data_IF_739416767452
#
_entry.id   IF_739416767452
#
_cell.length_a   1.000
_cell.length_b   1.000
_cell.length_c   1.000
_cell.angle_alpha   90.00
_cell.angle_beta   90.00
_cell.angle_gamma   90.00
#
_symmetry.space_group_name_H-M   'P 1'
#
loop_
_entity.id
_entity.type
_entity.pdbx_description
1 polymer ?
#
# COMPACT_ATOMS: atom_id res chain seq x y z
N UNK A 1 -11.06 -0.43 -17.19
CA UNK A 1 -10.54 -1.18 -15.90
C UNK A 1 -11.35 0.10 -14.89
N UNK A 2 -11.84 -0.08 -14.32
CA UNK A 2 -12.51 0.68 -13.07
C UNK A 2 -11.35 1.33 -11.93
N UNK A 3 -11.03 2.23 -11.78
CA UNK A 3 -9.87 2.59 -10.58
C UNK A 3 -10.29 2.04 -9.21
N UNK A 4 -9.64 1.58 -8.83
CA UNK A 4 -9.97 0.78 -7.22
C UNK A 4 -10.15 2.16 -6.14
N UNK A 5 -11.74 2.05 -5.82
CA UNK A 5 -12.37 3.13 -5.32
C UNK A 5 -10.99 3.82 -3.80
N UNK A 6 -10.95 5.18 -3.48
CA UNK A 6 -9.70 5.41 -2.40
C UNK A 6 -10.61 5.49 -2.03
N UNK A 7 -10.48 5.59 0.06
CA UNK A 7 -10.98 5.51 1.21
C UNK A 7 -11.23 7.12 1.05
N UNK A 8 -12.46 7.14 1.61
CA UNK A 8 -13.28 8.48 2.09
C UNK A 8 -12.31 9.69 3.31
N UNK A 9 -11.62 8.91 4.14
CA UNK A 9 -10.66 9.11 5.42
C UNK A 9 -9.88 9.16 4.54
N UNK A 10 -9.50 10.41 4.91
CA UNK A 10 -8.16 11.21 4.65
C UNK A 10 -6.88 10.33 5.43
N UNK A 11 -6.69 10.13 6.23
CA UNK A 11 -5.98 9.94 7.42
C UNK A 11 -5.36 8.00 6.80
N UNK A 12 -7.11 7.43 6.53
CA UNK A 12 -6.25 5.92 5.89
C UNK A 12 -5.77 6.07 4.65
N UNK A 13 -6.18 6.67 3.49
CA UNK A 13 -5.84 7.20 2.26
C UNK A 13 -4.15 7.54 2.67
N UNK A 14 -3.59 8.13 3.52
CA UNK A 14 -2.59 8.91 3.48
C UNK A 14 -2.17 7.68 4.45
N UNK A 15 -2.23 6.55 5.12
CA UNK A 15 -1.52 5.38 5.59
C UNK A 15 -1.27 4.54 4.54
N UNK A 16 -2.55 4.34 3.81
CA UNK A 16 -2.00 3.31 2.18
C UNK A 16 -1.02 3.80 1.54
N UNK A 17 -1.34 5.12 0.89
CA UNK A 17 -0.03 5.92 0.23
C UNK A 17 0.87 5.57 0.61
N UNK A 18 1.45 6.17 1.50
CA UNK A 18 2.84 6.20 2.26
C UNK A 18 3.34 4.35 2.62
N UNK A 19 2.27 3.69 2.95
CA UNK A 19 2.70 2.20 2.97
C UNK A 19 2.92 1.72 1.87
N UNK A 20 2.10 1.60 0.53
CA UNK A 20 2.39 1.19 -0.45
C UNK A 20 3.75 1.83 -0.94
N UNK A 21 4.18 3.35 -1.46
CA UNK A 21 5.57 3.66 -1.46
C UNK A 21 6.62 3.19 -0.70
N UNK A 22 6.26 2.94 0.50
CA UNK A 22 7.25 2.51 1.25
C UNK A 22 7.83 0.77 1.00
N UNK A 23 6.85 -0.04 0.97
CA UNK A 23 6.80 -1.29 0.39
C UNK A 23 7.29 -1.08 -1.12
N UNK A 24 7.16 -0.29 -2.08
CA UNK A 24 7.54 -0.18 -3.49
C UNK A 24 9.19 -0.29 -3.78
N UNK A 25 9.44 0.64 -2.65
CA UNK A 25 10.67 0.95 -2.09
C UNK A 25 11.89 0.14 -1.83
N UNK A 26 11.37 -0.57 -0.98
CA UNK A 26 12.17 -1.45 0.02
C UNK A 26 11.67 -3.16 -0.15
N UNK A 27 10.71 -3.19 -1.19
CA UNK A 27 10.33 -4.43 -1.58
C UNK A 27 8.83 -5.35 -0.71
N UNK A 28 8.53 -5.97 -1.03
CA UNK A 28 7.63 -6.93 -0.42
C UNK A 28 7.90 -7.36 0.79
N UNK A 29 8.96 -7.62 1.33
CA UNK A 29 9.07 -8.39 2.82
C UNK A 29 8.90 -7.22 3.46
N UNK A 30 8.95 -5.82 3.81
CA UNK A 30 8.57 -4.87 4.70
C UNK A 30 6.69 -4.67 4.58
N UNK A 31 6.17 -5.30 3.67
CA UNK A 31 4.90 -5.39 3.69
C UNK A 31 4.23 -6.59 4.64
N UNK A 32 5.42 -7.42 4.38
CA UNK A 32 5.41 -9.05 4.90
C UNK A 32 5.18 -8.68 6.59
N UNK A 33 6.74 -7.77 6.82
CA UNK A 33 6.66 -7.24 8.72
C UNK A 33 6.04 -6.72 9.02
N UNK A 34 5.18 -5.42 8.13
CA UNK A 34 4.10 -4.44 8.75
C UNK A 34 2.83 -5.07 8.97
N UNK A 35 2.74 -6.26 8.21
CA UNK A 35 1.41 -7.12 8.62
C UNK A 35 1.63 -7.40 9.67
N UNK A 36 2.72 -8.48 10.07
CA UNK A 36 2.60 -9.22 11.24
C UNK A 36 2.80 -7.90 12.30
N UNK A 37 3.49 -6.70 12.41
CA UNK A 37 3.50 -6.01 13.32
C UNK A 37 2.40 -4.92 13.89
N UNK A 38 1.26 -5.14 12.68
CA UNK A 38 0.02 -4.51 12.93
C UNK A 38 -0.72 -5.07 12.38
N UNK A 39 -1.02 -6.51 13.21
CA UNK A 39 -1.90 -7.37 12.97
C UNK A 39 -3.26 -6.98 13.41
N UNK A 40 -2.97 -6.28 14.76
CA UNK A 40 -3.95 -6.29 15.65
C UNK A 40 -4.54 -4.62 15.44
N UNK A 41 -4.00 -4.21 14.37
CA UNK A 41 -4.51 -2.83 14.20
C UNK A 41 -5.65 -2.58 13.05
N UNK A 42 -6.64 -2.07 13.86
CA UNK A 42 -7.32 -1.72 12.69
C UNK A 42 -7.38 -0.93 11.51
N UNK A 43 -6.16 0.17 11.86
CA UNK A 43 -5.84 1.18 10.77
C UNK A 43 -4.85 0.11 9.61
N UNK A 44 -4.71 -1.13 9.79
CA UNK A 44 -4.09 -1.94 8.68
C UNK A 44 -4.86 -2.97 8.62
N UNK A 45 -6.15 -2.97 8.93
CA UNK A 45 -7.04 -4.07 8.74
C UNK A 45 -6.68 -4.51 6.87
N UNK A 46 -6.85 -3.25 6.00
CA UNK A 46 -7.12 -3.43 4.53
C UNK A 46 -5.82 -4.14 4.04
N UNK A 47 -4.33 -4.25 4.76
CA UNK A 47 -3.64 -5.66 4.23
C UNK A 47 -4.29 -7.41 4.74
N UNK A 48 -5.00 -7.32 5.06
CA UNK A 48 -5.32 -8.26 5.48
C UNK A 48 -6.82 -8.71 4.71
N UNK A 49 -6.80 -8.37 3.80
CA UNK A 49 -8.38 -8.30 2.97
C UNK A 49 -9.23 -7.11 3.67
N UNK A 50 -9.96 -6.66 2.67
CA UNK A 50 -11.60 -5.44 2.65
C UNK A 50 -11.19 -4.88 1.60
N UNK A 51 -12.30 -4.01 1.59
CA UNK A 51 -12.79 -2.90 0.81
C UNK A 51 -11.07 -2.15 -0.05
N UNK A 52 -10.43 -1.44 0.66
CA UNK A 52 -9.27 -1.35 0.23
C UNK A 52 -7.79 -1.80 -0.21
N UNK A 53 -7.97 -3.38 -0.11
CA UNK A 53 -7.09 -3.53 -0.40
C UNK A 53 -6.77 -3.59 -2.11
N UNK A 54 -7.91 -3.89 -2.65
CA UNK A 54 -7.61 -3.28 -4.17
C UNK A 54 -6.78 -2.29 -4.40
N UNK A 55 -7.07 -0.89 -3.58
CA UNK A 55 -6.74 0.22 -3.92
C UNK A 55 -5.33 0.51 -3.04
N UNK A 56 -4.99 -0.50 -2.78
CA UNK A 56 -3.12 -0.56 -1.70
C UNK A 56 -2.60 -1.01 -3.00
N UNK A 57 -3.24 -2.41 -3.50
CA UNK A 57 -2.41 -2.74 -4.50
C UNK A 57 -2.14 -2.16 -5.71
N UNK A 58 -3.37 -1.18 -6.34
CA UNK A 58 -2.99 -0.01 -7.27
C UNK A 58 -2.05 0.33 -6.81
N UNK A 59 -2.06 0.81 -5.54
CA UNK A 59 -1.07 2.10 -4.90
C UNK A 59 0.35 1.59 -5.54
N UNK A 60 0.78 0.59 -4.44
CA UNK A 60 1.82 -0.36 -4.58
C UNK A 60 2.67 -0.60 -5.96
N UNK A 61 1.61 -1.09 -6.87
CA UNK A 61 1.81 -1.49 -8.33
C UNK A 61 2.56 0.08 -9.27
N UNK A 62 1.32 1.11 -9.00
CA UNK A 62 1.99 2.36 -9.56
C UNK A 62 3.64 3.18 -8.84
N UNK A 63 3.53 3.12 -7.72
CA UNK A 63 4.75 3.36 -6.44
C UNK A 63 6.15 2.28 -7.49
N UNK A 64 5.77 1.25 -7.44
CA UNK A 64 7.08 0.27 -7.74
C UNK A 64 7.31 0.52 -9.25
N UNK A 65 6.60 0.51 -9.93
CA UNK A 65 6.66 1.05 -11.56
C UNK A 65 7.61 2.51 -11.45
N UNK A 66 7.33 3.42 -10.56
CA UNK A 66 7.84 5.07 -10.48
C UNK A 66 8.88 4.35 -10.19
N UNK A 67 9.11 3.89 -8.53
CA UNK A 67 10.46 3.52 -8.25
C UNK A 67 11.51 2.64 -8.76
N UNK A 68 11.29 1.45 -9.50
CA UNK A 68 12.27 1.39 -10.64
C UNK A 68 12.25 2.39 -11.90
N UNK A 69 11.57 3.03 -12.08
CA UNK A 69 12.37 4.10 -13.12
C UNK A 69 12.97 5.19 -13.09
N UNK A 70 12.99 5.04 -11.74
CA UNK A 70 14.04 6.29 -10.83
C UNK A 70 15.73 5.47 -11.02
N UNK A 71 15.72 3.97 -10.60
CA UNK A 71 17.13 3.50 -10.52
C UNK A 71 17.82 3.47 -11.63
N UNK A 72 17.35 3.60 -12.91
CA UNK A 72 17.90 3.55 -14.24
C UNK A 72 18.35 4.54 -15.21
N UNK A 73 18.78 5.97 -13.88
CA UNK A 73 19.35 6.81 -14.83
C UNK A 73 20.69 7.24 -14.09
#
# INVERSE_FOLDING_TARGET
MDLPKPPEDHDLKNIIDKLAQFVARNGPEFEHMTKQKQKDNPKFSFLFGGEFFNYYQYKVTTEQAVAKNNNNK
#
